data_IF_573892805096
#
_entry.id   IF_573892805096
#
_cell.length_a   1.000
_cell.length_b   1.000
_cell.length_c   1.000
_cell.angle_alpha   90.00
_cell.angle_beta   90.00
_cell.angle_gamma   90.00
#
_symmetry.space_group_name_H-M   'P 1'
#
loop_
_entity.id
_entity.type
_entity.pdbx_description
1 polymer ?
#
# COMPACT_ATOMS: atom_id res chain seq x y z
N UNK A 1 -37.73 -8.09 -8.87
CA UNK A 1 -36.77 -8.40 -8.50
C UNK A 1 -35.75 -7.37 -8.23
N UNK A 2 -35.95 -7.39 -6.85
CA UNK A 2 -34.58 -6.51 -6.05
C UNK A 2 -33.27 -7.54 -6.17
N UNK A 3 -32.26 -7.51 -6.93
CA UNK A 3 -31.05 -8.46 -6.59
C UNK A 3 -30.53 -8.27 -4.81
N UNK A 4 -30.54 -9.47 -4.26
CA UNK A 4 -29.98 -9.14 -3.14
C UNK A 4 -28.73 -8.37 -2.86
N UNK A 5 -28.52 -7.36 -2.41
CA UNK A 5 -27.44 -6.40 -2.20
C UNK A 5 -26.66 -6.81 -2.60
N UNK A 6 -25.27 -6.42 -3.95
CA UNK A 6 -24.10 -7.70 -3.63
C UNK A 6 -23.53 -6.57 -2.49
N UNK A 7 -22.38 -7.62 -1.74
CA UNK A 7 -21.83 -7.04 -0.62
C UNK A 7 -20.67 -6.42 -1.04
N UNK A 8 -20.88 -4.86 -0.60
CA UNK A 8 -19.81 -3.84 -0.73
C UNK A 8 -18.28 -3.68 0.08
N UNK A 9 -18.98 -4.68 1.38
CA UNK A 9 -17.67 -4.74 1.73
C UNK A 9 -17.91 -6.12 2.85
N UNK A 10 -16.98 -6.77 3.87
CA UNK A 10 -16.52 -7.71 4.27
C UNK A 10 -15.73 -7.28 5.16
N UNK A 11 -15.50 -8.27 6.35
CA UNK A 11 -14.52 -8.23 7.50
C UNK A 11 -14.00 -9.64 7.18
N UNK A 12 -12.78 -9.31 7.38
CA UNK A 12 -11.77 -10.50 7.15
C UNK A 12 -11.16 -10.53 9.27
N UNK A 13 -11.12 -12.14 9.58
CA UNK A 13 -10.37 -12.71 10.36
C UNK A 13 -8.91 -12.71 10.07
N UNK A 14 -8.41 -12.04 10.85
CA UNK A 14 -7.10 -12.15 10.79
C UNK A 14 -6.44 -13.25 11.59
N UNK A 15 -6.09 -14.81 10.97
CA UNK A 15 -5.62 -15.80 12.01
C UNK A 15 -4.61 -15.55 13.28
N UNK A 16 -4.77 -15.25 13.96
CA UNK A 16 -4.03 -15.46 15.25
C UNK A 16 -3.80 -13.61 15.87
N UNK A 17 -4.24 -12.58 15.41
CA UNK A 17 -4.48 -11.18 15.45
C UNK A 17 -5.88 -11.03 15.85
N UNK A 18 -6.47 -10.58 17.23
CA UNK A 18 -7.68 -10.00 17.17
C UNK A 18 -8.01 -8.44 16.71
N UNK A 19 -7.72 -8.20 15.70
CA UNK A 19 -8.01 -7.70 14.48
C UNK A 19 -8.60 -7.71 13.45
N UNK A 20 -9.80 -7.28 13.84
CA UNK A 20 -10.83 -7.33 12.38
C UNK A 20 -10.40 -6.01 11.66
N UNK A 21 -10.44 -7.01 10.34
CA UNK A 21 -9.58 -5.90 8.90
C UNK A 21 -11.34 -5.88 8.19
N UNK A 22 -11.32 -4.85 7.77
CA UNK A 22 -12.40 -4.10 7.18
C UNK A 22 -12.10 -3.61 5.67
N UNK A 23 -12.59 -4.54 4.77
CA UNK A 23 -12.36 -4.80 2.95
C UNK A 23 -13.57 -4.08 2.52
N UNK A 24 -13.26 -3.27 1.54
CA UNK A 24 -14.26 -2.44 0.81
C UNK A 24 -13.85 -3.04 -0.80
N UNK A 25 -14.66 -3.12 -1.42
CA UNK A 25 -14.54 -3.08 -2.94
C UNK A 25 -14.39 -1.39 -3.43
N UNK A 26 -13.22 -1.09 -3.98
CA UNK A 26 -13.35 0.28 -5.21
C UNK A 26 -12.94 -0.26 -6.41
N UNK A 27 -13.48 0.44 -7.32
CA UNK A 27 -13.20 0.86 -8.76
C UNK A 27 -12.33 1.98 -9.14
N UNK A 28 -11.40 2.50 -9.63
CA UNK A 28 -10.62 3.07 -10.33
C UNK A 28 -11.22 4.03 -11.09
N UNK A 29 -11.66 5.36 -11.32
CA UNK A 29 -12.91 6.32 -12.04
C UNK A 29 -11.91 7.33 -12.95
N UNK A 30 -11.92 7.09 -13.67
CA UNK A 30 -10.96 8.71 -14.78
C UNK A 30 -11.87 9.25 -14.78
N UNK A 31 -13.24 9.60 -14.80
CA UNK A 31 -13.71 11.39 -14.65
C UNK A 31 -13.21 11.85 -13.06
N UNK A 32 -13.40 10.81 -12.14
CA UNK A 32 -12.99 11.44 -11.16
C UNK A 32 -11.38 11.63 -10.74
N UNK A 33 -10.71 11.08 -11.09
CA UNK A 33 -9.60 11.07 -11.58
C UNK A 33 -9.06 12.41 -12.08
N UNK A 34 -9.47 12.48 -13.71
CA UNK A 34 -9.33 13.69 -13.82
C UNK A 34 -9.34 15.03 -13.54
N UNK A 35 -10.92 14.97 -12.74
CA UNK A 35 -11.67 16.04 -12.17
C UNK A 35 -10.38 16.77 -11.01
N UNK A 36 -10.01 15.37 -10.10
CA UNK A 36 -8.98 15.52 -9.26
C UNK A 36 -7.55 16.40 -9.81
N UNK A 37 -7.09 16.04 -11.19
CA UNK A 37 -5.96 16.61 -11.44
C UNK A 37 -6.19 18.04 -12.19
N UNK A 38 -7.65 18.06 -12.52
CA UNK A 38 -7.71 19.32 -13.01
C UNK A 38 -7.60 20.18 -12.07
N UNK A 39 -8.64 20.01 -11.04
CA UNK A 39 -8.48 21.12 -9.80
C UNK A 39 -7.14 21.00 -9.10
N UNK A 40 -6.35 20.26 -8.87
CA UNK A 40 -4.81 20.22 -8.59
C UNK A 40 -3.55 21.15 -9.15
N UNK A 41 -4.26 21.33 -10.66
CA UNK A 41 -3.43 22.35 -11.65
C UNK A 41 -4.03 23.73 -11.13
N UNK A 42 -4.94 24.06 -11.28
CA UNK A 42 -5.63 25.21 -10.91
C UNK A 42 -5.28 25.84 -9.30
N UNK A 43 -5.13 24.79 -8.35
CA UNK A 43 -4.49 25.00 -6.81
C UNK A 43 -3.47 25.13 -6.38
N UNK A 44 -2.53 25.59 -8.03
CA UNK A 44 -0.79 25.47 -7.91
C UNK A 44 -0.23 24.34 -7.13
N UNK A 45 -0.91 23.01 -7.34
CA UNK A 45 0.03 21.73 -7.10
C UNK A 45 -0.19 21.35 -5.28
N UNK A 46 -0.58 21.87 -4.27
CA UNK A 46 -1.34 22.19 -3.24
C UNK A 46 -1.80 20.71 -2.83
N UNK A 47 -2.73 20.33 -3.09
CA UNK A 47 -3.38 19.44 -3.43
C UNK A 47 -2.59 17.65 -3.31
N UNK A 48 -1.42 18.13 -4.27
CA UNK A 48 -0.40 17.15 -4.74
C UNK A 48 0.39 16.54 -3.43
N UNK A 49 0.86 18.03 -2.73
CA UNK A 49 1.47 17.58 -1.58
C UNK A 49 0.56 17.07 -0.22
N UNK A 50 -0.63 17.56 -0.65
CA UNK A 50 -1.32 17.12 0.68
C UNK A 50 -1.80 15.35 0.50
N UNK A 51 -1.99 15.36 -0.83
CA UNK A 51 -1.70 13.94 -1.28
C UNK A 51 -0.76 12.75 -1.00
N UNK A 52 0.32 13.32 -0.64
CA UNK A 52 1.35 12.43 -0.58
C UNK A 52 1.53 12.56 1.22
N UNK A 53 0.88 13.85 1.80
CA UNK A 53 0.98 13.64 3.05
C UNK A 53 -0.51 12.75 4.18
N UNK A 54 -1.38 12.62 3.10
CA UNK A 54 -2.88 11.70 3.83
C UNK A 54 -2.88 10.97 2.77
N UNK A 55 -2.75 9.83 3.18
CA UNK A 55 -3.03 8.91 2.32
C UNK A 55 -4.65 8.76 2.21
N UNK A 56 -5.60 9.16 2.92
CA UNK A 56 -7.47 9.07 2.81
C UNK A 56 -7.93 10.17 0.90
N UNK A 57 -6.54 11.02 0.91
CA UNK A 57 -7.16 11.63 -0.28
C UNK A 57 -6.88 10.68 -1.73
N UNK A 58 -6.15 9.53 -1.46
CA UNK A 58 -6.16 8.43 -2.55
C UNK A 58 -7.51 7.85 -2.81
N UNK A 59 -8.63 7.94 -1.51
CA UNK A 59 -9.86 7.29 -1.47
C UNK A 59 -10.59 8.07 -2.94
N UNK A 60 -10.45 9.25 -2.69
CA UNK A 60 -11.51 10.43 -3.79
C UNK A 60 -11.44 9.73 -5.45
N UNK A 61 -10.04 9.03 -5.31
CA UNK A 61 -10.41 8.41 -7.06
C UNK A 61 -11.00 7.64 -6.98
N UNK A 62 -11.25 6.72 -6.21
CA UNK A 62 -12.40 5.78 -6.42
C UNK A 62 -13.79 5.68 -6.06
N UNK A 63 -14.52 4.93 -6.83
CA UNK A 63 -15.69 4.79 -6.36
C UNK A 63 -16.23 3.47 -5.52
N UNK A 64 -16.72 3.70 -4.35
CA UNK A 64 -17.47 2.23 -3.62
C UNK A 64 -18.49 1.25 -4.98
N UNK A 65 -17.72 0.02 -5.27
CA UNK A 65 -18.32 -0.94 -5.75
C UNK A 65 -18.46 -2.10 -5.12
N UNK A 66 -19.29 -3.22 -5.73
CA UNK A 66 -19.74 -4.44 -5.01
C UNK A 66 -18.61 -5.34 -4.84
N UNK A 67 -17.56 -6.41 -3.98
CA UNK A 67 -16.49 -6.94 -3.67
C UNK A 67 -16.14 -7.44 -4.90
N UNK A 68 -17.52 -7.98 -5.28
CA UNK A 68 -17.76 -8.94 -7.27
C UNK A 68 -17.08 -8.31 -8.32
N UNK A 69 -16.88 -6.91 -8.52
CA UNK A 69 -17.11 -6.44 -9.57
C UNK A 69 -15.22 -5.37 -9.09
N UNK A 70 -15.25 -5.47 -7.64
CA UNK A 70 -13.85 -4.83 -7.54
C UNK A 70 -12.42 -4.66 -8.01
N UNK A 71 -12.45 -3.87 -9.52
CA UNK A 71 -10.97 -3.52 -9.33
C UNK A 71 -9.51 -3.67 -8.11
N UNK A 72 -9.94 -2.78 -8.04
CA UNK A 72 -8.93 -2.76 -6.01
C UNK A 72 -9.66 -2.92 -5.10
N UNK A 73 -9.63 -3.62 -4.00
CA UNK A 73 -9.88 -3.72 -2.45
C UNK A 73 -8.98 -2.65 -1.61
N UNK A 74 -9.71 -2.23 -0.71
CA UNK A 74 -9.48 -0.98 0.55
C UNK A 74 -9.55 -1.53 1.89
N UNK A 75 -8.52 -2.21 2.15
CA UNK A 75 -8.74 -2.33 3.74
C UNK A 75 -8.18 -1.43 4.38
N UNK A 76 -9.06 -1.45 5.68
CA UNK A 76 -9.08 -0.97 6.83
C UNK A 76 -8.61 -1.44 7.82
N UNK A 77 -7.59 -0.90 9.09
CA UNK A 77 -7.61 -1.93 10.31
C UNK A 77 -7.74 -0.83 10.81
N UNK A 78 -8.14 -1.45 12.08
CA UNK A 78 -8.30 -0.73 13.38
C UNK A 78 -7.96 0.23 13.64
N UNK A 79 -6.60 0.58 13.39
CA UNK A 79 -5.87 2.03 13.29
C UNK A 79 -6.57 2.86 12.50
N UNK A 80 -7.57 3.01 11.80
CA UNK A 80 -7.98 3.46 10.77
C UNK A 80 -7.06 4.40 9.41
N UNK A 81 -6.21 3.39 9.42
CA UNK A 81 -5.24 2.68 8.37
C UNK A 81 -5.83 2.62 7.06
N UNK A 82 -6.03 3.48 6.01
CA UNK A 82 -6.26 3.05 4.69
C UNK A 82 -5.54 2.47 3.96
N UNK A 83 -5.34 1.22 3.26
CA UNK A 83 -4.62 1.05 2.25
C UNK A 83 -5.51 0.17 0.89
N UNK A 84 -5.17 0.91 -0.37
CA UNK A 84 -5.76 0.41 -1.31
C UNK A 84 -4.78 -1.03 -2.10
N UNK A 85 -4.97 -2.06 -2.43
CA UNK A 85 -4.80 -2.80 -2.71
C UNK A 85 -5.24 -3.50 -3.86
N UNK A 86 -4.77 -3.64 -4.98
CA UNK A 86 -5.24 -4.23 -6.51
C UNK A 86 -5.49 -5.61 -6.28
N UNK A 87 -7.05 -5.91 -6.86
CA UNK A 87 -7.21 -7.32 -6.77
C UNK A 87 -6.42 -8.24 -8.07
N UNK A 88 -6.02 -9.10 -8.41
CA UNK A 88 -5.25 -9.56 -9.30
C UNK A 88 -6.12 -10.56 -9.92
N UNK A 89 -5.91 -10.80 -10.99
CA UNK A 89 -6.67 -12.08 -11.57
C UNK A 89 -5.51 -13.10 -12.25
N UNK A 90 -5.20 -14.75 -11.65
CA UNK A 90 -4.67 -15.49 -12.21
C UNK A 90 -5.40 -16.83 -12.51
N UNK A 91 -5.01 -17.80 -13.47
CA UNK A 91 -5.57 -18.64 -14.16
C UNK A 91 -5.21 -20.29 -13.54
N UNK A 92 -5.94 -20.79 -13.05
CA UNK A 92 -5.89 -22.10 -12.43
C UNK A 92 -6.20 -23.21 -13.52
N UNK A 93 -5.39 -24.54 -13.60
CA UNK A 93 -5.98 -25.56 -14.51
C UNK A 93 -6.43 -26.24 -13.85
N UNK A 94 -7.51 -26.03 -13.90
CA UNK A 94 -8.42 -27.48 -13.11
C UNK A 94 -8.62 -27.66 -14.65
N UNK A 95 -8.16 -29.17 -15.07
CA UNK A 95 -8.95 -30.08 -15.81
C UNK A 95 -10.01 -30.24 -16.14
N UNK A 96 -11.07 -29.54 -15.57
CA UNK A 96 -12.77 -30.04 -15.49
C UNK A 96 -13.59 -28.97 -15.86
N UNK A 97 -13.44 -27.96 -15.03
CA UNK A 97 -14.72 -27.12 -16.23
C UNK A 97 -14.15 -25.38 -16.04
N UNK A 98 -15.31 -24.74 -16.58
CA UNK A 98 -15.17 -23.52 -16.98
C UNK A 98 -15.20 -22.20 -16.45
N UNK A 99 -13.95 -22.08 -15.13
CA UNK A 99 -13.64 -20.75 -14.60
C UNK A 99 -12.31 -21.39 -14.72
N UNK A 100 -11.08 -20.94 -15.73
CA UNK A 100 -10.16 -20.69 -14.91
C UNK A 100 -10.03 -19.61 -14.29
N UNK A 101 -10.18 -18.43 -14.11
CA UNK A 101 -10.32 -17.30 -13.57
C UNK A 101 -10.05 -17.07 -12.18
N UNK A 102 -9.32 -16.89 -11.24
CA UNK A 102 -9.09 -16.82 -9.85
C UNK A 102 -9.05 -15.71 -9.33
N UNK A 103 -9.76 -14.81 -9.02
CA UNK A 103 -9.27 -13.20 -8.31
C UNK A 103 -8.76 -13.76 -7.02
N UNK A 104 -7.54 -12.77 -6.84
CA UNK A 104 -7.26 -12.75 -5.57
C UNK A 104 -6.24 -11.21 -5.23
N UNK A 105 -5.90 -11.02 -3.46
CA UNK A 105 -4.97 -9.61 -3.40
C UNK A 105 -4.46 -10.33 -2.19
N UNK A 106 -3.37 -9.48 -2.00
CA UNK A 106 -1.96 -9.95 -1.02
C UNK A 106 -2.01 -8.90 -0.18
N UNK A 107 -2.76 -9.14 1.17
CA UNK A 107 -2.90 -8.76 2.38
C UNK A 107 -1.44 -8.99 3.36
N UNK A 108 -0.24 -8.22 3.93
CA UNK A 108 0.29 -8.26 4.89
C UNK A 108 1.57 -9.63 4.22
N UNK A 109 1.13 -9.95 3.01
CA UNK A 109 1.62 -11.42 2.50
C UNK A 109 1.20 -12.42 2.75
N UNK A 110 -0.16 -12.54 2.82
CA UNK A 110 -1.06 -13.16 2.92
C UNK A 110 -1.92 -13.11 1.55
N UNK A 111 -2.10 -14.50 1.10
CA UNK A 111 -2.88 -14.36 0.01
C UNK A 111 -4.37 -14.63 0.25
N UNK A 112 -5.61 -13.37 -0.20
CA UNK A 112 -6.78 -13.89 -0.28
C UNK A 112 -7.40 -14.09 -1.63
N UNK A 113 -8.51 -15.45 -1.73
CA UNK A 113 -9.03 -15.59 -2.99
C UNK A 113 -10.40 -15.20 -2.95
N UNK A 114 -10.48 -14.78 -4.10
CA UNK A 114 -12.39 -14.67 -4.35
C UNK A 114 -13.22 -16.01 -4.11
N UNK A 115 -14.05 -16.27 -3.60
CA UNK A 115 -15.03 -17.39 -3.14
C UNK A 115 -16.61 -17.02 -4.06
N UNK A 116 -16.66 -17.60 -5.57
CA UNK A 116 -17.79 -16.78 -5.50
C UNK A 116 -19.24 -17.15 -5.33
N UNK A 117 -19.42 -18.65 -4.42
CA UNK A 117 -20.29 -18.74 -3.79
C UNK A 117 -21.14 -18.13 -2.96
N UNK A 118 -19.95 -18.06 -2.09
CA UNK A 118 -20.25 -17.13 -0.35
C UNK A 118 -20.11 -15.56 -0.99
N UNK A 119 -19.70 -15.05 -1.97
CA UNK A 119 -20.06 -13.82 -2.43
C UNK A 119 -18.35 -12.78 -1.61
N UNK A 120 -17.32 -13.33 -1.31
CA UNK A 120 -16.28 -13.20 0.23
C UNK A 120 -15.33 -13.28 -0.70
N UNK A 121 -14.04 -12.77 -0.21
CA UNK A 121 -12.79 -13.21 0.01
C UNK A 121 -12.40 -13.96 0.87
N UNK A 122 -11.89 -14.76 0.90
CA UNK A 122 -11.49 -16.14 2.19
C UNK A 122 -9.94 -16.33 1.81
N UNK A 123 -9.34 -16.56 3.20
CA UNK A 123 -7.79 -16.49 3.27
C UNK A 123 -7.21 -18.08 2.16
N UNK A 124 -6.39 -18.27 1.74
CA UNK A 124 -5.98 -19.26 0.74
C UNK A 124 -5.70 -20.37 1.54
N UNK A 125 -5.09 -20.25 2.63
CA UNK A 125 -5.25 -21.44 3.47
C UNK A 125 -6.91 -22.16 3.71
N UNK A 126 -8.05 -21.67 4.03
CA UNK A 126 -9.37 -22.13 4.18
C UNK A 126 -10.30 -22.33 2.80
N UNK A 127 -9.24 -22.49 1.87
CA UNK A 127 -9.74 -23.07 0.45
C UNK A 127 -8.75 -24.70 0.46
N UNK A 128 -7.94 -24.89 1.69
CA UNK A 128 -6.75 -26.47 1.45
C UNK A 128 -8.22 -27.14 2.15
N UNK A 129 -8.44 -26.91 2.81
CA UNK A 129 -9.67 -28.24 3.45
C UNK A 129 -11.00 -28.32 2.35
N UNK A 130 -11.33 -27.37 1.54
CA UNK A 130 -11.97 -27.68 0.56
C UNK A 130 -11.81 -28.06 -1.13
N UNK A 131 -10.73 -28.26 -1.13
CA UNK A 131 -9.94 -28.93 -2.09
C UNK A 131 -9.00 -29.90 -2.42
N UNK A 132 -9.42 -30.94 -3.24
CA UNK A 132 -8.65 -32.23 -3.29
C UNK A 132 -7.04 -32.21 -3.29
N UNK A 133 -6.01 -32.60 -2.48
CA UNK A 133 -5.09 -32.71 -2.95
C UNK A 133 -4.35 -32.96 -4.17
N UNK A 134 -4.69 -33.09 -5.37
CA UNK A 134 -4.26 -33.41 -6.60
C UNK A 134 -4.41 -31.83 -7.17
N UNK A 135 -5.23 -31.42 -7.25
CA UNK A 135 -5.41 -30.10 -7.78
C UNK A 135 -4.89 -28.78 -7.13
N UNK A 136 -4.71 -29.19 -5.77
CA UNK A 136 -4.06 -28.65 -4.90
C UNK A 136 -2.24 -28.44 -5.23
N UNK A 137 -1.68 -29.84 -5.47
CA UNK A 137 -0.57 -30.28 -5.89
C UNK A 137 -0.21 -29.61 -7.65
N UNK A 138 -1.12 -29.40 -8.19
CA UNK A 138 -1.13 -29.05 -9.39
C UNK A 138 -0.93 -27.57 -9.68
N UNK A 139 -1.64 -26.57 -8.62
CA UNK A 139 -1.69 -25.38 -8.66
C UNK A 139 -0.92 -25.00 -7.47
N UNK A 140 0.14 -25.40 -6.83
CA UNK A 140 0.69 -24.75 -5.59
C UNK A 140 1.43 -23.80 -5.43
N UNK A 141 2.01 -23.91 -6.39
CA UNK A 141 3.03 -22.56 -6.61
C UNK A 141 2.52 -21.54 -7.15
N UNK A 142 1.21 -21.43 -8.29
CA UNK A 142 0.46 -20.83 -8.62
C UNK A 142 -0.24 -19.28 -7.23
N UNK A 143 -0.60 -20.64 -6.23
CA UNK A 143 -1.81 -20.24 -5.09
C UNK A 143 -1.17 -19.64 -3.80
N UNK A 144 0.23 -20.32 -3.68
CA UNK A 144 1.01 -19.81 -2.49
C UNK A 144 2.02 -18.43 -3.21
N UNK A 145 2.00 -18.58 -4.46
CA UNK A 145 3.54 -17.89 -5.03
C UNK A 145 4.93 -18.66 -4.44
N UNK A 146 6.57 -18.54 -5.00
CA UNK A 146 7.58 -18.55 -4.56
C UNK A 146 7.70 -18.21 -3.25
N UNK A 147 8.21 -19.35 -2.47
CA UNK A 147 8.63 -19.26 -0.81
C UNK A 147 9.74 -18.44 -1.34
N UNK A 148 9.81 -17.09 -1.13
CA UNK A 148 10.89 -16.09 -1.08
C UNK A 148 10.32 -14.91 -0.18
N UNK A 149 11.37 -14.52 0.93
CA UNK A 149 10.80 -13.58 1.73
C UNK A 149 11.42 -12.25 1.31
N UNK A 150 11.30 -11.88 0.20
CA UNK A 150 12.01 -10.74 -0.34
C UNK A 150 11.00 -9.19 0.59
N UNK A 151 11.96 -8.85 1.77
CA UNK A 151 11.80 -7.21 1.86
C UNK A 151 11.66 -6.18 1.13
N UNK A 152 10.24 -5.90 1.00
CA UNK A 152 10.22 -4.47 0.12
C UNK A 152 11.01 -3.51 0.72
N UNK A 153 12.23 -3.06 -0.10
CA UNK A 153 12.98 -2.18 0.29
C UNK A 153 12.32 -0.94 -0.21
N UNK A 154 11.76 0.27 0.65
CA UNK A 154 11.01 1.22 0.63
C UNK A 154 11.69 2.24 -0.65
N UNK A 155 11.27 2.54 -1.14
CA UNK A 155 11.97 3.66 -2.71
C UNK A 155 12.97 4.63 -1.96
N UNK A 156 13.51 4.59 -2.20
CA UNK A 156 14.73 5.50 -1.93
C UNK A 156 14.07 7.32 -1.87
N UNK A 157 13.32 7.77 -2.78
CA UNK A 157 12.70 8.94 -2.85
C UNK A 157 11.87 9.00 -1.48
N UNK A 158 10.74 8.07 -1.65
CA UNK A 158 9.75 7.70 -0.31
C UNK A 158 10.63 8.15 1.04
N UNK A 159 11.84 7.91 1.47
CA UNK A 159 12.73 7.67 2.40
C UNK A 159 13.05 8.77 2.22
N UNK A 160 13.43 9.85 1.83
CA UNK A 160 14.22 11.03 1.71
C UNK A 160 12.71 11.65 1.90
N UNK A 161 11.82 11.99 1.30
CA UNK A 161 10.41 12.46 1.62
C UNK A 161 10.21 12.68 3.07
N UNK A 162 10.19 11.52 3.58
CA UNK A 162 10.25 11.14 5.25
C UNK A 162 10.97 11.94 6.31
N UNK A 163 12.60 11.24 5.35
CA UNK A 163 13.49 12.55 5.92
C UNK A 163 13.40 13.79 6.11
N UNK A 164 13.25 14.42 5.10
CA UNK A 164 13.05 15.72 4.75
C UNK A 164 11.59 16.91 5.63
N UNK A 165 10.94 15.79 5.83
CA UNK A 165 9.40 16.15 6.85
C UNK A 165 10.01 15.84 8.19
N UNK A 166 10.84 15.02 8.51
CA UNK A 166 11.58 15.19 9.84
C UNK A 166 11.56 16.81 10.71
N UNK A 167 10.75 16.81 11.58
CA UNK A 167 10.92 18.28 12.06
C UNK A 167 12.63 18.78 12.80
N UNK A 168 13.62 17.65 12.54
CA UNK A 168 15.32 18.22 12.97
C UNK A 168 15.44 18.90 11.52
N UNK A 169 15.09 18.47 10.54
CA UNK A 169 15.50 18.46 9.15
C UNK A 169 15.44 19.87 8.68
N UNK A 170 13.30 20.03 8.97
CA UNK A 170 12.61 21.59 8.20
C UNK A 170 13.29 22.66 9.37
N UNK A 171 13.69 22.53 10.89
CA UNK A 171 14.37 23.31 11.59
C UNK A 171 16.12 23.72 11.02
N UNK A 172 16.60 23.13 10.34
CA UNK A 172 17.95 23.08 10.11
C UNK A 172 17.79 23.92 8.59
N UNK A 173 16.96 23.59 7.73
CA UNK A 173 16.97 24.26 6.87
C UNK A 173 15.82 26.10 7.26
N UNK A 174 15.35 26.02 8.09
CA UNK A 174 14.76 27.40 8.44
C UNK A 174 15.58 28.43 8.69
N UNK A 175 16.72 27.30 9.79
CA UNK A 175 17.60 28.20 10.55
C UNK A 175 18.71 28.67 9.52
N UNK A 176 19.08 27.53 8.40
CA UNK A 176 19.90 28.38 7.53
C UNK A 176 19.49 29.27 6.58
N UNK A 177 18.15 29.75 6.15
CA UNK A 177 17.65 30.52 5.70
C UNK A 177 17.58 31.65 6.36
N UNK A 178 16.67 31.46 7.85
CA UNK A 178 17.30 33.34 8.47
C UNK A 178 18.57 33.42 8.74
N UNK A 179 19.28 32.68 8.86
CA UNK A 179 20.75 33.12 9.12
C UNK A 179 21.33 34.08 7.92
N UNK A 180 20.53 33.18 6.61
CA UNK A 180 20.99 34.07 5.44
C UNK A 180 20.50 35.22 5.45
N UNK A 181 19.35 35.66 5.42
CA UNK A 181 18.48 36.75 5.14
C UNK A 181 19.01 37.76 6.23
N UNK A 182 19.50 37.46 7.31
CA UNK A 182 20.31 38.67 7.99
C UNK A 182 21.42 38.81 7.69
N UNK A 183 21.86 38.22 6.73
CA UNK A 183 23.47 38.20 6.22
C UNK A 183 24.74 37.58 7.17
N UNK A 184 24.36 36.91 7.91
CA UNK A 184 25.11 36.51 9.07
C UNK A 184 25.60 35.24 8.31
N UNK A 185 26.03 34.80 7.47
CA UNK A 185 26.87 34.02 7.02
C UNK A 185 27.63 33.03 7.68
N UNK A 186 28.52 33.33 8.30
CA UNK A 186 29.28 32.07 8.65
C UNK A 186 28.62 31.61 9.82
N UNK A 187 27.55 31.73 10.72
CA UNK A 187 26.87 30.88 11.25
C UNK A 187 25.66 30.25 10.04
N UNK A 188 25.34 30.28 9.08
CA UNK A 188 24.69 29.84 8.29
C UNK A 188 25.67 28.57 7.93
N UNK A 189 26.51 28.67 7.52
CA UNK A 189 27.97 27.92 7.32
C UNK A 189 27.99 26.80 8.27
N UNK A 190 27.78 27.26 9.43
CA UNK A 190 28.10 26.33 10.85
C UNK A 190 27.23 25.31 10.71
N UNK A 191 25.94 25.86 10.63
CA UNK A 191 25.10 24.54 10.70
C UNK A 191 24.66 24.31 9.43
N UNK A 192 25.09 24.81 8.47
CA UNK A 192 25.16 23.77 6.77
C UNK A 192 26.11 22.98 7.50
N UNK A 193 27.20 23.04 7.91
CA UNK A 193 28.38 21.68 8.14
C UNK A 193 28.27 20.67 9.05
N UNK A 194 27.42 20.96 10.25
CA UNK A 194 27.00 19.94 11.16
C UNK A 194 25.87 19.63 10.16
N UNK A 195 24.94 19.76 9.92
CA UNK A 195 24.03 19.07 9.45
C UNK A 195 24.31 18.27 8.30
N UNK A 196 25.55 18.51 7.45
CA UNK A 196 26.29 17.50 6.68
C UNK A 196 26.43 16.40 7.40
N UNK A 197 27.61 16.47 8.22
CA UNK A 197 28.02 15.70 9.23
C UNK A 197 27.35 14.63 9.70
N UNK A 198 26.16 14.79 10.24
CA UNK A 198 24.95 14.17 11.13
C UNK A 198 24.16 13.10 9.97
N UNK A 199 23.61 14.05 8.77
CA UNK A 199 23.28 13.30 7.61
C UNK A 199 24.71 12.44 7.12
N UNK A 200 25.70 12.27 7.08
CA UNK A 200 26.77 11.65 6.44
C UNK A 200 27.01 10.17 7.61
N UNK A 201 26.83 10.34 8.76
CA UNK A 201 26.38 9.73 9.96
C UNK A 201 25.72 8.67 9.74
N UNK A 202 24.39 9.64 9.80
CA UNK A 202 23.16 8.17 9.73
C UNK A 202 23.19 7.62 8.63
N UNK A 203 23.70 8.08 7.23
CA UNK A 203 23.81 7.48 6.11
C UNK A 203 24.54 6.21 6.36
N UNK A 204 25.88 6.47 6.48
CA UNK A 204 26.56 5.55 6.97
C UNK A 204 26.15 4.46 7.85
N UNK A 205 26.05 4.48 9.11
CA UNK A 205 25.45 3.77 10.14
C UNK A 205 23.88 2.81 9.17
N UNK A 206 23.13 3.44 8.26
CA UNK A 206 22.07 2.99 8.03
C UNK A 206 22.37 1.71 7.19
N UNK A 207 23.77 2.50 5.79
CA UNK A 207 24.34 1.43 5.17
C UNK A 207 24.87 0.00 5.92
N UNK A 208 25.28 0.15 7.11
CA UNK A 208 26.21 -0.69 7.31
C UNK A 208 24.98 -1.38 7.90
N UNK A 209 23.82 -0.86 8.46
CA UNK A 209 22.92 -2.09 9.44
C UNK A 209 22.16 -2.91 8.41
N UNK A 210 21.92 -2.79 7.00
CA UNK A 210 21.47 -2.76 5.80
C UNK A 210 22.21 -4.21 5.27
N UNK A 211 23.66 -3.94 5.38
CA UNK A 211 24.73 -4.80 4.58
C UNK A 211 24.98 -6.13 5.99
N UNK A 212 24.87 -5.50 6.96
CA UNK A 212 24.83 -6.79 8.45
C UNK A 212 23.33 -7.66 8.20
N UNK A 213 22.41 -7.14 7.48
CA UNK A 213 20.67 -8.01 7.67
C UNK A 213 20.89 -8.88 6.11
N UNK A 214 21.53 -8.83 5.44
CA UNK A 214 21.57 -9.35 4.37
C UNK A 214 22.59 -10.52 4.20
N UNK A 215 22.70 -11.53 4.76
CA UNK A 215 23.46 -12.78 4.19
C UNK A 215 23.16 -13.37 3.00
#
# INVERSE_FOLDING_TARGET
YEVIGEAKWQTLDSNGTENEVYVYGYQYSKFRAVLFHTLCILSCGIPYFAMAYYPMLHRCKYINVPLRHATAVGITDKKRRFKIQHVREMELNLSSHRESRLRYFMHQHNRHIWHAEQGVFIHVITLNDKITIAVLMENLIKLYGPNSVVVAVKSYWKLFVEEVFNPFYLFQVFSIILWSMDEYYPYATCVLILSALSCGVSLHQTKQAIEQKNP
#
